data_IF_931944957332
#
_entry.id   IF_931944957332
#
_cell.length_a   1.000
_cell.length_b   1.000
_cell.length_c   1.000
_cell.angle_alpha   90.00
_cell.angle_beta   90.00
_cell.angle_gamma   90.00
#
_symmetry.space_group_name_H-M   'P 1'
#
loop_
_entity.id
_entity.type
_entity.pdbx_description
1 polymer ?
#
# COMPACT_ATOMS: atom_id res chain seq x y z
N UNK A 1 59.66 40.55 62.48
CA UNK A 1 59.12 40.39 64.23
C UNK A 1 57.93 39.65 64.08
N UNK A 2 58.11 38.88 64.48
CA UNK A 2 57.21 37.88 65.50
C UNK A 2 55.98 37.01 64.79
N UNK A 3 56.08 35.87 64.82
CA UNK A 3 55.99 34.59 65.36
C UNK A 3 54.49 33.89 66.13
N UNK A 4 54.50 33.13 65.58
CA UNK A 4 53.28 32.06 66.23
C UNK A 4 52.01 31.99 66.07
N UNK A 5 51.42 31.04 65.90
CA UNK A 5 51.65 29.68 66.52
C UNK A 5 50.22 29.17 65.56
N UNK A 6 50.33 27.77 64.98
CA UNK A 6 50.36 26.46 65.59
C UNK A 6 48.83 26.15 65.83
N UNK A 7 48.23 25.23 64.80
CA UNK A 7 47.41 24.23 65.56
C UNK A 7 46.97 23.33 64.49
N UNK A 8 47.78 22.32 64.52
CA UNK A 8 47.17 21.04 64.26
C UNK A 8 45.62 20.47 64.27
N UNK A 9 44.86 20.32 63.21
CA UNK A 9 44.13 19.32 63.11
C UNK A 9 43.65 18.59 62.17
N UNK A 10 44.42 17.35 62.23
CA UNK A 10 44.22 15.90 61.02
C UNK A 10 42.87 15.82 61.56
N UNK A 11 42.10 15.62 60.32
CA UNK A 11 40.34 15.18 59.82
C UNK A 11 40.71 14.67 58.69
N UNK A 12 41.05 13.13 58.69
CA UNK A 12 41.26 12.17 57.59
C UNK A 12 39.31 11.78 56.86
N UNK A 13 39.46 12.86 56.18
CA UNK A 13 37.82 13.00 54.95
C UNK A 13 38.62 11.53 54.26
N UNK A 14 38.24 10.35 54.27
CA UNK A 14 38.36 9.42 53.09
C UNK A 14 37.49 9.83 52.19
N UNK A 15 37.79 9.97 50.73
CA UNK A 15 37.14 10.28 50.12
C UNK A 15 36.87 8.69 48.93
N UNK A 16 36.04 8.99 49.06
CA UNK A 16 35.02 7.62 48.24
C UNK A 16 34.90 7.95 47.11
N UNK A 17 35.79 7.41 46.28
CA UNK A 17 35.75 7.60 45.00
C UNK A 17 35.19 6.79 44.39
N UNK A 18 33.50 6.85 44.19
CA UNK A 18 32.51 6.37 43.84
C UNK A 18 33.12 6.51 42.04
N UNK A 19 33.57 5.28 41.67
CA UNK A 19 33.96 4.73 40.31
C UNK A 19 32.66 4.07 39.85
N UNK A 20 31.53 5.17 39.16
CA UNK A 20 30.23 5.22 38.36
C UNK A 20 31.10 4.56 37.25
N UNK A 21 31.11 2.58 37.48
CA UNK A 21 30.64 1.59 36.49
C UNK A 21 29.24 1.86 35.86
N UNK A 22 29.44 2.41 34.54
CA UNK A 22 28.46 2.07 33.94
C UNK A 22 28.24 0.80 33.83
N UNK A 23 27.34 0.32 34.45
CA UNK A 23 26.56 -0.97 34.19
C UNK A 23 25.65 -1.09 32.56
N UNK A 24 26.68 -0.86 31.17
CA UNK A 24 25.97 -1.94 30.57
C UNK A 24 24.96 -3.28 30.64
N UNK A 25 23.68 -2.52 30.92
CA UNK A 25 22.94 -3.93 31.16
C UNK A 25 22.84 -4.59 29.22
N UNK A 26 23.93 -5.37 29.63
CA UNK A 26 23.56 -6.70 28.44
C UNK A 26 22.27 -6.92 28.51
N UNK A 27 21.84 -6.33 27.37
CA UNK A 27 20.48 -7.06 27.85
C UNK A 27 20.52 -8.19 26.79
N UNK A 28 20.58 -9.20 27.62
CA UNK A 28 20.54 -10.97 27.39
C UNK A 28 19.07 -11.26 26.31
N UNK A 29 19.48 -11.02 25.45
CA UNK A 29 18.26 -11.46 24.37
C UNK A 29 17.43 -12.55 24.80
N UNK A 30 16.37 -11.91 25.31
CA UNK A 30 15.64 -13.41 26.24
C UNK A 30 14.99 -13.98 24.98
N UNK A 31 15.28 -14.16 23.96
CA UNK A 31 14.43 -14.63 23.13
C UNK A 31 14.77 -16.52 23.37
N UNK A 32 14.03 -17.82 23.50
CA UNK A 32 14.69 -18.77 23.51
C UNK A 32 15.68 -18.87 21.70
N UNK A 33 16.55 -19.92 22.21
CA UNK A 33 17.21 -20.38 21.37
C UNK A 33 16.39 -21.23 20.54
N UNK A 34 16.47 -21.00 19.06
CA UNK A 34 15.68 -21.71 18.05
C UNK A 34 15.95 -23.00 17.78
N UNK A 35 16.88 -23.65 17.69
CA UNK A 35 17.73 -24.28 17.38
C UNK A 35 17.30 -25.66 18.88
N UNK A 36 17.36 -24.75 19.91
CA UNK A 36 17.20 -25.90 21.24
C UNK A 36 15.71 -25.86 21.29
N UNK A 37 15.01 -25.47 20.67
CA UNK A 37 13.35 -24.88 20.64
C UNK A 37 12.60 -26.04 20.21
N UNK A 38 13.09 -26.16 19.00
CA UNK A 38 12.94 -27.34 17.78
C UNK A 38 13.27 -28.59 18.40
N UNK A 39 14.59 -28.90 18.54
CA UNK A 39 15.32 -30.28 19.33
C UNK A 39 14.13 -30.35 20.50
N UNK A 40 13.97 -29.80 21.20
CA UNK A 40 12.86 -29.99 22.28
C UNK A 40 11.58 -30.58 21.49
N UNK A 41 10.90 -29.85 20.96
CA UNK A 41 10.13 -30.35 20.07
C UNK A 41 9.83 -31.65 19.51
N UNK A 42 11.10 -31.33 18.56
CA UNK A 42 11.19 -32.92 18.23
C UNK A 42 11.31 -34.17 18.98
N UNK A 43 11.70 -33.97 19.66
CA UNK A 43 11.93 -35.08 21.51
C UNK A 43 11.22 -35.44 21.70
N UNK A 44 9.93 -34.72 21.99
CA UNK A 44 9.04 -34.47 23.14
C UNK A 44 7.37 -34.49 22.36
N UNK A 45 7.19 -34.00 21.24
CA UNK A 45 6.02 -33.27 20.64
C UNK A 45 5.64 -35.11 20.18
N UNK A 46 4.75 -35.57 20.80
CA UNK A 46 3.95 -37.43 20.39
C UNK A 46 2.84 -36.50 19.09
N UNK A 47 2.91 -37.60 17.90
CA UNK A 47 2.30 -37.63 16.97
C UNK A 47 2.91 -36.81 15.57
N UNK A 48 4.24 -35.81 16.02
CA UNK A 48 4.54 -35.09 14.14
C UNK A 48 5.64 -35.91 14.00
N UNK A 49 5.54 -35.52 12.95
CA UNK A 49 6.70 -36.08 11.82
C UNK A 49 7.95 -35.17 11.88
N UNK A 50 9.29 -35.26 11.64
CA UNK A 50 10.44 -34.66 11.35
C UNK A 50 9.63 -33.55 10.24
N UNK A 51 9.26 -34.35 9.07
CA UNK A 51 9.29 -33.80 8.09
C UNK A 51 8.16 -32.36 8.27
N UNK A 52 6.96 -32.69 8.93
CA UNK A 52 6.04 -31.66 10.13
C UNK A 52 6.52 -30.74 10.73
N UNK A 53 7.53 -31.13 11.02
CA UNK A 53 7.96 -29.86 12.18
C UNK A 53 9.02 -29.02 11.10
N UNK A 54 9.64 -29.86 10.52
CA UNK A 54 10.68 -28.72 9.87
C UNK A 54 9.64 -27.78 8.98
N UNK A 55 8.69 -28.14 8.29
CA UNK A 55 7.76 -27.51 7.67
C UNK A 55 6.99 -25.89 8.01
N UNK A 56 6.63 -26.69 9.14
CA UNK A 56 5.96 -25.93 10.19
C UNK A 56 7.25 -25.19 10.19
N UNK A 57 8.19 -25.28 10.75
CA UNK A 57 9.27 -24.49 11.06
C UNK A 57 9.82 -23.36 9.95
N UNK A 58 10.19 -23.67 9.08
CA UNK A 58 10.30 -22.94 8.02
C UNK A 58 8.86 -21.90 7.20
N UNK A 59 7.80 -22.59 7.57
CA UNK A 59 6.84 -21.88 7.02
C UNK A 59 6.96 -20.83 8.24
N UNK A 60 6.78 -20.69 9.09
CA UNK A 60 6.53 -20.05 10.19
C UNK A 60 7.51 -18.90 10.42
N UNK A 61 9.28 -19.29 10.30
CA UNK A 61 9.98 -17.98 10.16
C UNK A 61 10.02 -17.68 8.74
N UNK A 62 9.26 -17.52 7.61
CA UNK A 62 8.95 -16.87 6.51
C UNK A 62 7.79 -15.77 6.27
N UNK A 63 7.21 -16.91 6.93
CA UNK A 63 5.92 -15.55 8.23
C UNK A 63 6.27 -14.50 8.21
N UNK A 64 7.14 -15.06 9.53
CA UNK A 64 7.60 -13.59 10.18
C UNK A 64 8.83 -13.06 9.91
N UNK A 65 9.22 -13.47 8.36
CA UNK A 65 9.83 -12.40 7.58
C UNK A 65 9.09 -11.34 7.00
N UNK A 66 8.21 -11.33 6.74
CA UNK A 66 6.99 -10.37 5.77
C UNK A 66 7.72 -10.41 4.92
N UNK A 67 7.92 -11.15 3.77
CA UNK A 67 8.37 -11.14 2.20
C UNK A 67 9.52 -11.01 2.02
N UNK A 68 10.60 -10.39 3.25
CA UNK A 68 12.19 -10.32 3.45
C UNK A 68 12.93 -11.48 3.06
N UNK A 69 11.95 -12.55 3.15
CA UNK A 69 12.58 -14.30 2.76
C UNK A 69 11.04 -14.96 1.73
N UNK A 70 11.52 -15.47 0.82
CA UNK A 70 10.37 -16.44 0.07
C UNK A 70 10.95 -17.62 -0.60
N UNK A 71 9.96 -18.76 -0.57
CA UNK A 71 10.62 -19.88 -1.24
C UNK A 71 10.23 -19.67 -2.64
N UNK A 72 11.13 -19.87 -3.62
CA UNK A 72 10.68 -19.90 -5.38
C UNK A 72 10.44 -21.28 -5.41
N UNK A 73 9.93 -21.97 -6.16
CA UNK A 73 10.51 -23.52 -6.58
C UNK A 73 10.88 -23.93 -7.29
N UNK A 74 11.50 -24.81 -7.59
CA UNK A 74 12.57 -25.41 -8.25
C UNK A 74 12.55 -25.68 -9.88
N UNK A 75 10.97 -26.32 -9.96
CA UNK A 75 10.76 -26.21 -11.53
C UNK A 75 9.55 -25.77 -11.83
N UNK A 76 8.93 -24.18 -11.80
CA UNK A 76 7.95 -23.79 -12.52
C UNK A 76 8.57 -22.91 -12.89
N UNK A 77 8.93 -22.80 -14.22
CA UNK A 77 8.26 -21.90 -14.86
C UNK A 77 6.76 -21.56 -14.67
N UNK A 78 7.23 -19.83 -14.86
CA UNK A 78 6.08 -19.21 -14.36
C UNK A 78 4.64 -20.21 -14.96
N UNK A 79 4.26 -20.76 -13.95
CA UNK A 79 2.69 -21.29 -14.12
C UNK A 79 2.00 -20.13 -13.78
N UNK A 80 2.05 -19.33 -15.27
CA UNK A 80 0.77 -18.93 -15.32
C UNK A 80 -0.69 -19.47 -15.00
N UNK A 81 -1.03 -19.63 -13.21
CA UNK A 81 -2.14 -19.77 -13.09
C UNK A 81 -3.24 -19.86 -14.38
N UNK A 82 -4.12 -20.74 -15.20
CA UNK A 82 -5.28 -21.10 -15.70
C UNK A 82 -6.06 -19.83 -15.44
N UNK A 83 -6.13 -18.76 -15.51
CA UNK A 83 -6.42 -17.74 -14.82
C UNK A 83 -5.69 -16.71 -14.58
N UNK A 84 -4.48 -16.69 -14.75
CA UNK A 84 -3.65 -15.32 -14.94
C UNK A 84 -4.75 -14.29 -15.17
N UNK A 85 -4.94 -13.53 -14.46
CA UNK A 85 -5.49 -12.46 -14.09
C UNK A 85 -4.81 -11.55 -14.81
N UNK A 86 -5.65 -10.76 -16.17
CA UNK A 86 -4.63 -9.60 -16.86
C UNK A 86 -3.93 -8.75 -15.94
N UNK A 87 -2.58 -8.77 -16.69
CA UNK A 87 -1.83 -8.20 -15.93
C UNK A 87 -2.03 -6.65 -15.76
N UNK A 88 -3.13 -6.23 -16.32
CA UNK A 88 -3.47 -4.88 -16.17
C UNK A 88 -5.32 -4.71 -15.80
N UNK A 89 -5.89 -4.98 -14.98
CA UNK A 89 -7.51 -4.78 -14.84
C UNK A 89 -7.69 -3.20 -15.45
N UNK A 90 -9.01 -3.30 -16.20
CA UNK A 90 -9.24 -1.97 -16.40
C UNK A 90 -10.54 -1.50 -16.24
N UNK A 91 -11.22 -0.12 -16.19
CA UNK A 91 -12.71 -0.12 -16.45
C UNK A 91 -12.61 1.67 -16.33
N UNK A 92 -13.56 1.93 -16.81
CA UNK A 92 -13.68 3.53 -17.05
C UNK A 92 -15.23 3.57 -15.58
N UNK A 93 -14.80 4.38 -14.60
CA UNK A 93 -15.96 4.68 -13.44
C UNK A 93 -16.41 6.13 -13.34
N UNK A 94 -17.19 5.96 -13.20
CA UNK A 94 -18.19 7.10 -13.00
C UNK A 94 -18.24 7.99 -14.28
N UNK A 95 -18.35 7.37 -15.69
CA UNK A 95 -18.41 7.81 -17.16
C UNK A 95 -17.05 8.36 -17.34
N UNK A 96 -16.01 8.82 -16.96
CA UNK A 96 -15.03 9.69 -17.12
C UNK A 96 -13.53 9.34 -16.04
N UNK A 97 -13.28 8.64 -15.13
CA UNK A 97 -12.61 7.88 -14.85
C UNK A 97 -11.50 6.64 -15.27
N UNK A 98 -10.71 6.72 -15.81
CA UNK A 98 -9.36 5.40 -16.10
C UNK A 98 -9.44 4.91 -14.59
N UNK A 99 -9.99 3.70 -14.72
CA UNK A 99 -9.27 2.61 -13.54
C UNK A 99 -8.53 1.74 -14.28
N UNK A 100 -7.18 1.82 -13.69
CA UNK A 100 -6.00 0.74 -14.14
C UNK A 100 -5.22 0.34 -13.22
N UNK A 101 -5.85 -1.18 -12.82
CA UNK A 101 -5.04 -1.81 -11.52
C UNK A 101 -4.13 -2.37 -12.11
N UNK A 102 -3.29 -2.93 -11.17
CA UNK A 102 -1.58 -3.44 -11.70
C UNK A 102 -1.81 -4.64 -10.59
N UNK A 103 -1.53 -6.03 -10.92
CA UNK A 103 -1.45 -6.85 -9.68
C UNK A 103 0.63 -7.16 -9.28
N UNK A 104 1.01 -7.05 -10.53
CA UNK A 104 2.50 -7.19 -10.65
C UNK A 104 3.21 -6.13 -11.37
N UNK A 105 4.41 -4.95 -11.33
CA UNK A 105 4.92 -4.54 -11.74
C UNK A 105 6.19 -5.34 -12.14
N UNK A 106 6.38 -5.82 -13.78
CA UNK A 106 7.24 -6.53 -14.52
C UNK A 106 7.46 -5.93 -15.90
N UNK A 107 7.99 -6.80 -16.53
CA UNK A 107 8.19 -6.27 -18.19
C UNK A 107 7.02 -5.90 -19.08
N UNK A 108 7.41 -5.18 -19.93
CA UNK A 108 5.91 -4.87 -20.87
C UNK A 108 4.45 -4.36 -19.69
N UNK A 109 4.93 -4.21 -18.80
CA UNK A 109 3.85 -3.06 -18.25
C UNK A 109 3.31 -2.08 -18.59
N UNK A 110 4.22 -1.04 -19.02
CA UNK A 110 4.18 0.07 -19.11
C UNK A 110 3.37 0.27 -20.73
N UNK A 111 3.89 -0.98 -21.78
CA UNK A 111 3.41 -1.02 -23.16
C UNK A 111 1.32 -1.34 -22.72
N UNK A 112 1.50 -2.32 -22.29
CA UNK A 112 0.21 -3.02 -22.05
C UNK A 112 -0.67 -1.44 -21.36
N UNK A 113 -0.34 -0.72 -20.37
CA UNK A 113 -1.08 0.34 -19.59
C UNK A 113 -1.24 1.15 -20.58
N UNK A 114 -0.59 1.98 -21.62
CA UNK A 114 -0.55 2.69 -22.78
C UNK A 114 -1.61 2.42 -23.48
N UNK A 115 -1.57 1.04 -24.02
CA UNK A 115 -2.36 0.48 -24.58
C UNK A 115 -3.71 0.21 -24.22
N UNK A 116 -4.09 0.28 -23.18
CA UNK A 116 -5.38 0.15 -22.38
C UNK A 116 -5.91 1.20 -22.19
N UNK A 117 -5.21 2.36 -21.27
CA UNK A 117 -5.36 3.26 -21.89
C UNK A 117 -5.91 4.36 -22.55
N UNK A 118 -5.17 4.29 -23.95
CA UNK A 118 -5.59 4.67 -25.14
C UNK A 118 -6.76 4.03 -25.54
N UNK A 119 -7.05 2.49 -25.67
CA UNK A 119 -8.33 1.98 -25.56
C UNK A 119 -9.57 2.58 -24.69
N UNK A 120 -9.96 3.06 -24.30
CA UNK A 120 -10.62 3.78 -23.05
C UNK A 120 -10.77 4.73 -23.36
N UNK A 121 -9.72 5.76 -23.70
CA UNK A 121 -9.88 6.99 -24.33
C UNK A 121 -10.34 7.19 -25.76
N UNK A 122 -10.59 5.94 -25.93
CA UNK A 122 -11.22 6.25 -27.78
C UNK A 122 -12.50 6.43 -27.72
N UNK A 123 -13.16 5.87 -26.47
CA UNK A 123 -14.98 5.94 -25.95
C UNK A 123 -15.15 6.77 -25.36
N UNK A 124 -14.43 7.19 -24.29
CA UNK A 124 -14.74 8.14 -23.15
C UNK A 124 -13.78 9.71 -23.28
N UNK A 125 -14.10 10.63 -22.43
CA UNK A 125 -13.46 11.19 -22.40
C UNK A 125 -13.03 11.90 -21.03
N UNK A 126 -11.97 10.90 -20.43
CA UNK A 126 -11.42 10.80 -19.79
C UNK A 126 -10.80 12.10 -18.71
N UNK A 127 -11.23 12.36 -17.70
CA UNK A 127 -10.64 13.22 -16.60
C UNK A 127 -9.02 12.79 -15.70
N UNK A 128 -9.34 12.07 -15.86
CA UNK A 128 -7.90 11.38 -15.40
C UNK A 128 -7.59 9.75 -15.06
N UNK A 129 -6.63 9.21 -14.10
CA UNK A 129 -6.03 8.04 -13.90
C UNK A 129 -6.42 7.89 -12.47
N UNK A 130 -6.94 6.32 -12.11
CA UNK A 130 -6.80 6.34 -10.83
C UNK A 130 -6.45 4.71 -10.80
N UNK A 131 -4.70 4.79 -10.58
CA UNK A 131 -4.00 3.58 -10.64
C UNK A 131 -3.85 3.19 -9.68
N UNK A 132 -4.42 2.07 -9.25
CA UNK A 132 -4.73 0.66 -8.20
C UNK A 132 -3.24 -0.32 -7.97
N UNK A 133 -2.32 0.41 -7.34
CA UNK A 133 -1.07 -0.51 -6.71
C UNK A 133 -1.79 -1.44 -5.26
N UNK A 134 -2.85 -1.39 -5.00
CA UNK A 134 -3.15 -2.35 -3.65
C UNK A 134 -2.58 -3.68 -4.00
N UNK A 135 -2.10 -4.66 -3.29
CA UNK A 135 -1.64 -5.91 -3.26
C UNK A 135 -0.96 -5.95 -4.09
N UNK A 136 -0.24 -5.50 -4.91
CA UNK A 136 0.90 -4.84 -5.90
C UNK A 136 2.09 -5.50 -5.38
N UNK A 137 2.95 -6.17 -6.06
CA UNK A 137 4.38 -6.76 -5.98
C UNK A 137 5.10 -6.57 -7.20
N UNK A 138 6.06 -6.71 -7.49
CA UNK A 138 7.10 -7.18 -8.22
C UNK A 138 8.57 -6.96 -8.13
N UNK A 139 9.57 -7.10 -8.71
CA UNK A 139 10.85 -7.13 -8.67
C UNK A 139 11.71 -6.41 -9.95
N UNK A 140 11.05 -5.95 -10.90
CA UNK A 140 11.45 -5.26 -12.19
C UNK A 140 10.61 -3.52 -11.85
N UNK A 141 12.60 -2.81 -10.89
CA UNK A 141 12.39 -1.46 -11.20
C UNK A 141 12.59 -0.86 -12.35
N UNK A 142 12.95 -1.48 -13.33
CA UNK A 142 12.86 -0.83 -14.57
C UNK A 142 11.75 -0.92 -15.32
N UNK A 143 10.82 -1.71 -14.62
CA UNK A 143 9.36 -1.40 -15.26
C UNK A 143 8.93 -0.63 -14.62
N UNK A 144 9.09 -0.25 -13.71
CA UNK A 144 8.37 0.92 -12.12
C UNK A 144 8.36 2.22 -13.06
N UNK A 145 10.25 2.01 -13.53
CA UNK A 145 10.33 3.73 -14.30
C UNK A 145 9.37 3.46 -15.44
N UNK A 146 9.44 2.44 -15.97
CA UNK A 146 8.59 2.81 -17.77
C UNK A 146 7.08 2.93 -17.60
N UNK A 147 7.23 2.73 -16.52
CA UNK A 147 5.57 3.07 -16.19
C UNK A 147 5.06 4.46 -15.46
N UNK A 148 6.28 5.19 -14.75
CA UNK A 148 6.74 6.32 -13.74
C UNK A 148 6.80 7.19 -15.51
N UNK A 149 7.50 6.79 -16.66
CA UNK A 149 7.75 7.39 -17.77
C UNK A 149 6.30 7.98 -18.31
N UNK A 150 4.96 7.34 -18.30
CA UNK A 150 4.02 7.57 -19.15
C UNK A 150 3.06 8.78 -18.19
N UNK A 151 3.62 8.99 -17.39
CA UNK A 151 3.28 10.06 -16.06
C UNK A 151 3.54 11.48 -15.72
N UNK A 152 4.77 11.48 -16.29
CA UNK A 152 5.99 12.50 -16.02
C UNK A 152 6.72 12.99 -17.00
N UNK A 153 7.38 14.26 -17.29
CA UNK A 153 8.21 14.48 -18.40
C UNK A 153 9.53 14.68 -17.78
N UNK A 154 9.44 14.55 -16.28
CA UNK A 154 10.93 15.13 -15.46
C UNK A 154 12.08 13.70 -15.89
N UNK A 155 13.17 14.75 -16.41
CA UNK A 155 14.24 13.10 -16.99
C UNK A 155 15.14 13.41 -15.90
N UNK A 156 14.89 13.23 -14.69
CA UNK A 156 15.94 12.85 -13.51
C UNK A 156 15.74 11.39 -13.03
N UNK A 157 17.21 11.17 -12.91
CA UNK A 157 16.89 9.67 -12.12
C UNK A 157 16.09 9.43 -11.05
N UNK A 158 15.01 8.48 -11.36
CA UNK A 158 14.09 8.27 -10.22
C UNK A 158 14.41 7.42 -9.09
N UNK A 159 14.78 5.90 -9.57
CA UNK A 159 15.34 4.98 -8.59
C UNK A 159 16.96 4.35 -9.11
N UNK A 160 17.17 4.29 -7.78
CA UNK A 160 18.52 3.60 -8.02
C UNK A 160 18.48 2.04 -7.05
N UNK A 161 19.01 0.92 -7.92
CA UNK A 161 18.97 0.00 -7.46
C UNK A 161 20.51 -0.91 -8.03
N UNK A 162 20.81 -1.32 -6.93
CA UNK A 162 22.28 -1.96 -7.73
C UNK A 162 23.70 -1.08 -7.79
N UNK A 163 24.14 -1.41 -9.18
CA UNK A 163 25.02 -0.92 -10.14
C UNK A 163 24.21 -0.20 -11.35
N UNK A 164 22.93 -0.84 -11.69
CA UNK A 164 22.49 -0.23 -12.68
C UNK A 164 22.24 1.15 -12.95
N UNK A 165 22.59 1.45 -13.98
CA UNK A 165 22.74 3.21 -14.57
C UNK A 165 20.94 2.68 -15.43
N UNK A 166 20.72 3.98 -15.33
CA UNK A 166 19.54 4.44 -16.29
C UNK A 166 19.37 3.60 -17.54
N UNK A 167 18.43 2.94 -17.39
CA UNK A 167 17.94 2.16 -19.09
C UNK A 167 17.59 3.33 -19.52
N UNK A 168 17.95 3.62 -20.68
CA UNK A 168 17.34 5.35 -21.66
C UNK A 168 16.07 5.11 -21.39
N UNK A 169 15.48 6.46 -21.07
CA UNK A 169 14.12 6.76 -20.91
C UNK A 169 13.74 6.97 -22.58
N UNK A 170 12.62 6.05 -23.17
CA UNK A 170 12.08 6.03 -24.46
C UNK A 170 10.86 6.59 -24.26
N UNK A 171 11.37 8.52 -25.44
CA UNK A 171 10.21 9.39 -24.81
C UNK A 171 8.82 8.30 -25.36
N UNK A 172 7.61 8.14 -24.30
CA UNK A 172 6.58 7.72 -24.96
C UNK A 172 5.44 8.87 -24.59
N UNK A 173 4.45 8.65 -25.69
CA UNK A 173 3.03 9.40 -25.00
C UNK A 173 2.73 9.33 -24.20
N UNK A 174 2.39 10.54 -23.11
CA UNK A 174 2.13 11.04 -21.59
C UNK A 174 0.75 10.50 -21.74
N UNK A 175 0.28 10.14 -21.03
CA UNK A 175 -1.12 9.62 -19.91
C UNK A 175 -1.11 11.37 -19.65
N UNK A 176 -1.98 12.12 -20.38
CA UNK A 176 -2.91 13.15 -19.48
C UNK A 176 -3.88 13.05 -18.18
N UNK A 177 -3.79 14.35 -17.84
CA UNK A 177 -4.50 14.42 -16.60
C UNK A 177 -4.14 14.29 -15.19
N UNK A 178 -4.78 14.31 -14.16
CA UNK A 178 -4.77 14.05 -13.04
C UNK A 178 -4.50 12.68 -12.58
N UNK A 179 -3.32 12.14 -12.00
CA UNK A 179 -3.06 10.71 -11.32
C UNK A 179 -3.21 10.52 -9.93
N UNK A 180 -4.21 9.74 -9.76
CA UNK A 180 -4.17 9.33 -8.12
C UNK A 180 -4.13 7.96 -8.27
N UNK A 181 -2.72 7.58 -7.05
CA UNK A 181 -2.42 6.47 -6.40
C UNK A 181 -2.88 5.94 -5.56
N UNK A 182 -3.59 4.65 -5.44
CA UNK A 182 -4.30 3.81 -4.21
C UNK A 182 -3.04 2.33 -3.94
N UNK A 183 -2.73 3.31 -2.78
CA UNK A 183 -1.63 1.57 -2.04
C UNK A 183 -2.06 1.38 -0.67
N UNK A 184 -1.60 0.01 -0.44
CA UNK A 184 -2.32 -0.57 0.91
C UNK A 184 -0.67 -0.87 1.11
N UNK A 185 -0.63 -1.81 3.08
CA UNK A 185 0.34 -2.39 3.77
C UNK A 185 0.80 -3.25 2.81
N UNK A 186 0.14 -4.37 1.70
CA UNK A 186 0.70 -5.03 0.84
C UNK A 186 1.24 -4.87 -0.15
N UNK A 187 1.21 -3.60 -0.44
CA UNK A 187 1.99 -2.68 -1.74
C UNK A 187 3.61 -2.95 -1.44
N UNK A 188 4.12 -4.05 -2.30
CA UNK A 188 5.48 -3.77 -2.48
C UNK A 188 6.55 -3.83 -3.22
N UNK A 189 7.71 -4.31 -3.04
CA UNK A 189 8.74 -4.50 -4.48
C UNK A 189 8.73 -3.29 -5.41
N UNK A 190 8.60 -3.91 -6.48
CA UNK A 190 8.35 -2.94 -7.74
C UNK A 190 7.29 -1.65 -7.93
N UNK A 191 6.30 -2.07 -7.38
CA UNK A 191 4.70 -1.31 -7.24
C UNK A 191 5.34 -0.59 -5.92
N UNK A 192 5.62 -0.79 -4.82
CA UNK A 192 5.98 0.38 -3.80
C UNK A 192 7.26 1.18 -3.96
N UNK A 193 8.04 1.00 -5.32
CA UNK A 193 9.02 1.42 -5.91
C UNK A 193 8.53 2.54 -6.98
N UNK A 194 7.39 2.22 -7.73
CA UNK A 194 6.62 2.88 -8.87
C UNK A 194 6.16 3.62 -7.97
N UNK A 195 5.06 3.59 -6.73
CA UNK A 195 4.06 4.71 -6.13
C UNK A 195 5.10 6.10 -5.48
N UNK A 196 6.73 5.23 -5.16
CA UNK A 196 7.45 6.20 -4.76
C UNK A 196 8.12 7.14 -5.79
N UNK A 197 8.72 6.46 -6.66
CA UNK A 197 9.30 7.23 -8.22
C UNK A 197 8.03 8.44 -8.71
N UNK A 198 6.83 7.75 -8.59
CA UNK A 198 5.44 8.91 -9.32
C UNK A 198 5.51 9.94 -8.16
N UNK A 199 5.72 9.94 -6.86
CA UNK A 199 5.15 11.28 -6.07
C UNK A 199 6.81 11.94 -5.72
N UNK A 200 7.98 11.43 -6.16
CA UNK A 200 9.43 11.98 -6.05
C UNK A 200 9.21 12.56 -7.46
N UNK A 201 8.12 12.43 -8.95
CA UNK A 201 7.98 12.88 -9.85
C UNK A 201 6.89 14.25 -9.82
N UNK A 202 6.44 14.34 -8.59
CA UNK A 202 5.41 14.88 -8.73
C UNK A 202 3.86 14.92 -9.78
N UNK A 203 3.92 13.07 -10.18
CA UNK A 203 2.78 13.19 -11.11
C UNK A 203 1.73 12.82 -10.46
N UNK A 204 1.79 12.72 -9.07
CA UNK A 204 0.32 12.02 -8.86
C UNK A 204 0.02 11.92 -7.32
N UNK A 205 -1.04 11.92 -6.97
CA UNK A 205 -1.32 12.00 -5.47
C UNK A 205 -1.42 10.40 -5.13
N UNK A 206 -0.84 9.75 -3.45
CA UNK A 206 -0.87 8.44 -2.76
C UNK A 206 -2.00 8.40 -1.90
N UNK A 207 -3.28 7.36 -2.11
CA UNK A 207 -3.73 7.55 -1.30
C UNK A 207 -3.60 5.94 -0.50
N UNK A 208 -4.30 6.01 0.49
CA UNK A 208 -4.69 4.80 0.83
C UNK A 208 -3.97 4.26 2.17
N UNK A 209 -2.83 2.91 2.64
CA UNK A 209 -2.32 2.78 3.76
C UNK A 209 -0.72 2.69 3.36
N UNK A 210 0.24 2.96 4.43
CA UNK A 210 1.94 2.73 4.30
C UNK A 210 1.60 1.62 3.60
N UNK A 211 2.50 1.43 2.60
CA UNK A 211 3.29 0.83 1.62
C UNK A 211 4.37 -0.70 2.68
N UNK A 212 4.15 -2.05 2.21
CA UNK A 212 4.91 -2.82 2.72
C UNK A 212 6.33 -2.63 3.26
N UNK A 213 7.38 -1.49 2.60
CA UNK A 213 8.57 -1.30 3.01
C UNK A 213 9.23 -2.60 2.62
N UNK A 214 9.48 -3.18 1.36
CA UNK A 214 9.86 -4.20 0.60
C UNK A 214 10.47 -3.84 -0.91
N UNK A 215 10.42 -2.51 -1.16
CA UNK A 215 11.35 -2.09 -2.18
C UNK A 215 12.59 -2.50 -2.15
N UNK A 216 13.27 -3.61 -2.23
CA UNK A 216 14.48 -4.03 -2.15
C UNK A 216 14.88 -4.87 -2.93
N UNK A 217 16.68 -5.16 -3.84
CA UNK A 217 17.15 -5.82 -4.69
C UNK A 217 16.78 -7.21 -4.13
N UNK A 218 16.42 -8.18 -4.82
CA UNK A 218 16.65 -9.44 -4.21
C UNK A 218 17.78 -10.39 -4.91
N UNK A 219 17.95 -11.81 -4.27
CA UNK A 219 18.97 -12.41 -4.32
C UNK A 219 18.44 -14.33 -4.04
N UNK A 220 18.59 -14.82 -5.16
CA UNK A 220 18.12 -16.17 -5.17
C UNK A 220 19.01 -17.19 -4.46
N UNK A 221 18.90 -18.32 -3.61
CA UNK A 221 19.86 -18.96 -3.37
C UNK A 221 19.51 -20.36 -3.50
N UNK A 222 20.05 -21.52 -3.68
CA UNK A 222 19.68 -23.13 -4.62
C UNK A 222 19.87 -23.56 -3.14
N UNK A 223 18.58 -24.43 -3.37
CA UNK A 223 18.12 -25.02 -1.92
C UNK A 223 18.68 -26.84 -2.40
N UNK A 224 18.99 -27.81 -1.46
CA UNK A 224 19.04 -28.85 -1.93
C UNK A 224 18.15 -29.17 -2.36
N UNK A 225 16.77 -29.17 -2.14
CA UNK A 225 15.64 -29.93 -2.83
C UNK A 225 15.44 -29.28 -4.02
N UNK A 226 16.10 -28.72 -4.48
CA UNK A 226 15.86 -28.19 -5.90
C UNK A 226 15.13 -26.80 -5.96
N UNK A 227 14.46 -26.02 -4.81
CA UNK A 227 14.07 -25.06 -4.46
C UNK A 227 15.08 -23.71 -4.40
N UNK A 228 14.74 -22.36 -4.36
CA UNK A 228 15.43 -21.44 -3.80
C UNK A 228 15.04 -20.38 -2.94
N UNK A 229 15.78 -20.07 -2.12
CA UNK A 229 15.55 -19.04 -0.95
C UNK A 229 15.90 -17.93 -1.88
N UNK A 230 14.54 -16.96 -2.20
CA UNK A 230 14.74 -15.45 -2.59
C UNK A 230 15.02 -14.81 -1.01
N UNK A 231 15.79 -13.67 -1.14
CA UNK A 231 16.15 -13.21 -0.08
C UNK A 231 16.26 -11.83 -0.33
N UNK A 232 15.82 -10.93 0.50
CA UNK A 232 15.91 -9.34 0.60
C UNK A 232 17.08 -8.74 0.92
N UNK A 233 18.25 -7.79 -0.15
CA UNK A 233 19.25 -7.37 0.31
C UNK A 233 19.55 -6.23 0.37
N UNK A 234 19.16 -4.97 -0.27
CA UNK A 234 19.33 -3.77 -0.02
C UNK A 234 18.62 -2.94 -0.86
N UNK A 235 17.76 -2.20 -0.19
CA UNK A 235 16.97 -1.23 -0.16
C UNK A 235 17.46 -0.50 -1.45
N UNK A 236 15.89 -0.08 -2.36
CA UNK A 236 15.92 0.79 -3.36
C UNK A 236 15.56 1.58 -3.00
N UNK A 237 16.84 2.83 -4.21
CA UNK A 237 16.81 4.48 -3.63
C UNK A 237 15.90 5.15 -4.21
N UNK A 238 15.27 6.57 -3.88
CA UNK A 238 15.18 7.27 -4.79
C UNK A 238 16.11 8.03 -5.65
N UNK A 239 16.46 8.73 -6.73
CA UNK A 239 17.24 9.51 -7.28
C UNK A 239 18.11 10.35 -6.77
N UNK A 240 17.41 11.07 -5.57
CA UNK A 240 18.02 11.52 -4.44
C UNK A 240 18.90 11.27 -3.49
N UNK A 241 18.93 9.53 -3.80
CA UNK A 241 19.94 8.63 -2.69
C UNK A 241 19.35 8.26 -1.44
N UNK A 242 17.83 8.82 -1.02
CA UNK A 242 16.78 8.43 -0.11
C UNK A 242 16.51 6.59 -0.11
N UNK A 243 16.79 5.62 0.71
CA UNK A 243 16.18 5.12 0.30
C UNK A 243 14.72 4.61 0.33
N UNK A 244 13.78 3.57 -0.09
CA UNK A 244 12.49 3.60 0.00
C UNK A 244 12.81 2.55 1.14
N UNK A 245 11.70 3.08 2.45
CA UNK A 245 11.23 2.07 3.63
C UNK A 245 10.01 1.93 3.41
N UNK A 246 8.75 2.79 3.27
CA UNK A 246 7.38 2.73 3.26
C UNK A 246 7.01 3.83 2.26
N UNK A 247 6.04 4.24 1.90
CA UNK A 247 5.74 5.14 1.34
C UNK A 247 4.42 5.41 1.79
N UNK A 248 4.42 6.53 2.33
CA UNK A 248 2.78 7.08 3.64
C UNK A 248 2.16 7.79 2.42
N UNK A 249 0.85 7.07 2.43
CA UNK A 249 0.29 7.93 1.60
C UNK A 249 -0.14 9.75 1.93
N UNK A 250 -0.48 9.95 1.06
CA UNK A 250 -0.90 11.92 0.80
C UNK A 250 -1.87 12.30 1.46
N UNK A 251 -2.59 11.35 1.20
CA UNK A 251 -4.07 11.04 1.88
C UNK A 251 -4.40 9.56 2.62
N UNK A 252 -4.35 9.36 3.98
CA UNK A 252 -4.62 7.97 4.84
C UNK A 252 -6.06 8.50 4.86
N UNK A 253 -6.30 6.69 4.15
CA UNK A 253 -7.70 6.53 4.18
C UNK A 253 -7.78 4.48 4.95
N UNK A 254 -8.21 5.13 6.00
CA UNK A 254 -8.28 3.42 6.58
C UNK A 254 -9.32 2.57 6.43
N UNK A 255 -8.84 1.01 5.87
CA UNK A 255 -9.95 0.43 5.65
C UNK A 255 -8.69 -1.25 6.54
N UNK A 256 -9.59 -2.16 7.14
CA UNK A 256 -9.46 -3.47 7.40
C UNK A 256 -8.96 -4.27 6.23
N UNK A 257 -7.78 -5.21 6.33
CA UNK A 257 -7.27 -5.59 4.93
C UNK A 257 -8.81 -6.44 4.31
N UNK A 258 -9.26 -7.28 5.28
CA UNK A 258 -10.44 -8.19 4.80
C UNK A 258 -11.47 -7.17 3.85
N UNK A 259 -11.72 -5.90 4.83
CA UNK A 259 -12.52 -5.43 3.54
C UNK A 259 -12.07 -4.53 2.15
N UNK A 260 -10.72 -4.68 2.06
CA UNK A 260 -10.30 -4.38 1.48
C UNK A 260 -10.04 -5.43 0.04
N UNK A 261 -9.80 -6.55 0.86
CA UNK A 261 -9.89 -7.76 -0.17
C UNK A 261 -11.28 -8.37 -0.95
N UNK A 262 -12.09 -8.30 -0.19
CA UNK A 262 -13.39 -7.88 -0.48
C UNK A 262 -13.73 -6.78 -1.40
N UNK A 263 -13.74 -5.20 -1.08
CA UNK A 263 -13.97 -4.49 -2.63
C UNK A 263 -12.70 -4.63 -3.38
N UNK A 264 -11.55 -4.93 -3.54
CA UNK A 264 -10.39 -5.35 -4.13
C UNK A 264 -11.51 -6.66 -5.40
N UNK A 265 -12.42 -7.25 -4.96
CA UNK A 265 -13.27 -8.08 -5.93
C UNK A 265 -14.80 -7.70 -6.60
N UNK A 266 -15.23 -6.42 -5.71
CA UNK A 266 -16.45 -6.06 -6.47
C UNK A 266 -16.31 -4.71 -5.46
N UNK A 267 -16.05 -3.49 -6.07
CA UNK A 267 -15.70 -1.91 -5.55
C UNK A 267 -17.47 -1.65 -4.97
N UNK A 268 -18.72 -2.38 -4.97
CA UNK A 268 -19.64 -1.81 -5.23
C UNK A 268 -20.47 -2.35 -4.24
N UNK A 269 -19.51 -3.70 -3.61
CA UNK A 269 -20.05 -4.43 -2.28
C UNK A 269 -20.69 -3.51 -1.23
N UNK A 270 -21.52 -3.90 -0.69
CA UNK A 270 -21.98 -3.08 0.46
C UNK A 270 -21.75 -3.66 1.63
N UNK A 271 -20.60 -4.11 2.53
CA UNK A 271 -20.09 -4.26 3.65
C UNK A 271 -21.30 -3.85 5.06
N UNK A 272 -21.65 -5.39 5.23
CA UNK A 272 -22.26 -5.13 6.56
C UNK A 272 -21.68 -4.54 7.59
N UNK A 273 -21.90 -2.57 7.68
CA UNK A 273 -20.74 -2.46 8.92
C UNK A 273 -21.28 -3.10 10.21
N UNK A 274 -20.13 -3.72 10.96
CA UNK A 274 -20.07 -4.49 11.91
C UNK A 274 -19.63 -2.72 12.92
N UNK A 275 -20.94 -2.88 13.80
CA UNK A 275 -20.94 -1.94 14.26
C UNK A 275 -20.44 -1.61 15.85
N UNK A 276 -18.85 -1.31 15.42
CA UNK A 276 -18.15 -0.88 16.53
C UNK A 276 -18.43 0.39 16.96
N UNK A 277 -18.93 0.71 18.10
CA UNK A 277 -18.86 2.25 18.72
C UNK A 277 -17.64 2.72 18.48
N UNK A 278 -17.81 4.30 17.69
CA UNK A 278 -17.25 5.05 16.96
C UNK A 278 -16.77 5.51 18.64
N UNK A 279 -15.60 5.87 18.81
CA UNK A 279 -14.99 6.36 19.92
C UNK A 279 -15.51 7.82 20.21
N UNK A 280 -16.60 8.24 21.24
CA UNK A 280 -16.59 9.13 21.35
C UNK A 280 -16.11 10.83 21.70
N UNK A 281 -15.70 10.92 20.20
CA UNK A 281 -15.15 12.53 20.20
C UNK A 281 -15.57 13.23 20.36
N UNK A 282 -16.02 13.91 21.61
CA UNK A 282 -17.18 15.71 21.89
C UNK A 282 -16.66 16.71 20.53
N UNK A 283 -17.44 16.55 20.06
CA UNK A 283 -17.56 18.10 19.14
C UNK A 283 -19.08 17.50 18.84
N UNK A 284 -19.93 18.24 19.08
CA UNK A 284 -21.34 19.00 18.61
C UNK A 284 -20.92 19.59 17.45
N UNK A 285 -21.04 20.01 16.12
CA UNK A 285 -21.57 20.65 15.29
C UNK A 285 -21.72 20.42 13.90
N UNK A 286 -22.60 19.05 13.99
CA UNK A 286 -22.82 19.06 12.14
C UNK A 286 -24.32 18.93 12.15
N UNK A 287 -24.41 19.74 11.17
CA UNK A 287 -26.11 20.35 11.08
C UNK A 287 -26.36 18.90 10.09
N UNK A 288 -27.66 18.02 10.99
CA UNK A 288 -28.28 16.88 10.50
C UNK A 288 -28.92 17.27 8.61
N UNK A 289 -28.04 16.56 8.00
CA UNK A 289 -28.64 16.64 6.74
C UNK A 289 -29.48 15.34 6.40
N UNK A 290 -30.52 16.14 6.64
CA UNK A 290 -31.82 15.08 6.11
C UNK A 290 -32.44 14.83 4.31
N UNK A 291 -31.88 13.64 4.19
CA UNK A 291 -31.52 13.39 3.17
C UNK A 291 -33.06 12.68 2.04
N UNK A 292 -34.00 12.60 2.88
CA UNK A 292 -35.15 12.94 2.62
C UNK A 292 -34.97 13.80 1.06
N UNK A 293 -35.67 13.42 -0.03
CA UNK A 293 -35.52 14.11 -0.44
C UNK A 293 -37.30 14.55 -1.08
N UNK A 294 -37.05 15.82 -1.59
CA UNK A 294 -38.35 16.42 -2.32
C UNK A 294 -39.11 15.25 -2.28
N UNK A 295 -38.98 14.66 -3.12
CA UNK A 295 -39.99 13.52 -3.86
C UNK A 295 -40.54 12.64 -3.22
N UNK A 296 -39.10 12.25 -2.00
CA UNK A 296 -39.86 11.45 -1.02
C UNK A 296 -41.10 12.38 0.43
N UNK A 297 -40.73 13.22 0.10
CA UNK A 297 -42.33 14.44 1.21
C UNK A 297 -42.97 14.46 0.39
N UNK A 298 -43.14 14.99 -0.87
CA UNK A 298 -44.21 14.56 -1.89
C UNK A 298 -44.79 13.36 -1.46
N UNK A 299 -44.11 12.62 -2.06
CA UNK A 299 -44.91 10.64 -2.03
C UNK A 299 -45.74 10.71 -0.40
N UNK A 300 -45.01 11.21 0.88
CA UNK A 300 -45.54 10.88 2.02
C UNK A 300 -47.00 12.00 2.36
N UNK A 301 -46.84 12.62 1.75
CA UNK A 301 -48.11 13.77 1.98
C UNK A 301 -49.08 13.37 0.83
N UNK A 302 -48.91 12.30 -0.47
CA UNK A 302 -49.53 11.68 -1.22
C UNK A 302 -50.58 10.11 -0.44
N UNK A 303 -49.95 9.84 0.47
CA UNK A 303 -50.02 8.73 1.26
C UNK A 303 -51.24 8.87 2.42
N UNK A 304 -51.05 10.42 3.14
CA UNK A 304 -51.94 10.64 4.64
C UNK A 304 -53.33 11.62 3.75
N UNK A 305 -53.28 11.66 2.49
CA UNK A 305 -54.26 12.45 2.09
C UNK A 305 -54.94 11.96 0.84
N UNK A 306 -56.33 11.57 0.99
CA UNK A 306 -57.62 11.23 0.27
C UNK A 306 -57.69 11.35 -1.13
N UNK A 307 -58.49 10.14 -1.56
CA UNK A 307 -59.36 9.82 -2.43
C UNK A 307 -59.20 10.99 -3.79
N UNK A 308 -58.58 11.03 -5.28
CA UNK A 308 -58.97 11.36 -5.98
C UNK A 308 -58.30 10.78 -6.83
N UNK A 309 -59.07 9.65 -8.43
CA UNK A 309 -58.40 9.49 -9.14
C UNK A 309 -57.18 10.24 -9.90
N UNK A 310 -56.34 10.24 -9.91
CA UNK A 310 -55.26 10.75 -11.01
C UNK A 310 -54.57 9.55 -11.64
N UNK A 311 -54.03 9.09 -13.31
CA UNK A 311 -53.62 8.17 -13.90
C UNK A 311 -52.17 8.23 -13.07
N UNK A 312 -51.59 7.30 -12.97
CA UNK A 312 -49.98 7.06 -12.61
C UNK A 312 -49.42 7.20 -13.41
N UNK A 313 -48.75 8.01 -13.68
CA UNK A 313 -47.14 8.18 -14.84
C UNK A 313 -46.62 6.97 -14.36
N UNK A 314 -46.62 5.94 -15.45
CA UNK A 314 -45.39 4.96 -15.37
C UNK A 314 -44.00 5.41 -14.91
N UNK A 315 -43.80 5.18 -13.50
CA UNK A 315 -42.49 5.15 -13.14
C UNK A 315 -41.33 4.62 -13.91
N UNK A 316 -41.05 5.12 -14.42
CA UNK A 316 -39.51 4.84 -15.03
C UNK A 316 -38.55 4.45 -13.94
N UNK A 317 -38.14 3.65 -13.42
CA UNK A 317 -37.51 3.88 -12.59
C UNK A 317 -35.95 3.72 -13.12
N UNK A 318 -35.57 5.03 -12.79
CA UNK A 318 -34.37 5.33 -13.15
C UNK A 318 -33.62 4.88 -12.33
N UNK A 319 -32.36 3.64 -13.15
CA UNK A 319 -31.30 2.95 -12.23
C UNK A 319 -30.13 3.55 -12.21
N UNK A 320 -30.59 4.19 -10.79
CA UNK A 320 -29.75 4.50 -10.04
C UNK A 320 -28.26 3.82 -10.59
N UNK A 321 -27.11 4.68 -10.82
CA UNK A 321 -25.61 3.82 -11.31
C UNK A 321 -25.74 3.55 -9.76
N UNK A 322 -24.37 2.08 -10.13
CA UNK A 322 -24.37 1.86 -8.89
C UNK A 322 -22.48 2.58 -8.45
N UNK A 323 -23.09 3.48 -6.78
CA UNK A 323 -22.12 3.90 -6.20
C UNK A 323 -21.22 2.71 -5.58
N UNK A 324 -20.18 3.51 -6.07
CA UNK A 324 -18.48 2.51 -4.96
C UNK A 324 -18.58 3.26 -3.67
N UNK A 325 -18.57 1.74 -3.12
CA UNK A 325 -18.54 1.63 -1.93
C UNK A 325 -16.81 1.35 -1.46
N UNK A 326 -16.30 0.85 -1.71
CA UNK A 326 -14.79 1.27 -2.08
C UNK A 326 -14.46 2.49 -1.48
N UNK A 327 -14.49 3.02 -0.32
CA UNK A 327 -13.98 4.21 0.46
C UNK A 327 -12.57 5.02 -0.55
N UNK A 328 -11.52 4.61 -0.47
CA UNK A 328 -10.44 4.44 -1.07
C UNK A 328 -10.48 5.01 -2.35
N UNK A 329 -11.10 4.14 -3.04
CA UNK A 329 -11.56 4.44 -4.82
C UNK A 329 -12.26 5.27 -5.01
N UNK A 330 -13.59 5.60 -4.24
CA UNK A 330 -14.43 6.56 -3.93
C UNK A 330 -13.54 7.92 -3.97
N UNK A 331 -12.90 7.76 -2.86
CA UNK A 331 -11.70 9.18 -2.60
C UNK A 331 -11.07 9.79 -3.73
N UNK A 332 -10.38 8.38 -4.29
CA UNK A 332 -10.01 8.90 -5.70
C UNK A 332 -10.66 9.27 -6.75
N UNK A 333 -11.56 9.10 -6.83
CA UNK A 333 -12.64 9.15 -8.28
C UNK A 333 -13.38 10.52 -8.08
N UNK A 334 -13.00 11.25 -6.88
CA UNK A 334 -13.20 12.62 -6.55
C UNK A 334 -13.01 13.34 -6.34
N UNK A 335 -11.33 13.25 -5.99
CA UNK A 335 -10.44 14.08 -6.24
C UNK A 335 -9.79 14.07 -7.24
N UNK A 336 -10.03 12.98 -8.67
CA UNK A 336 -9.56 13.16 -9.65
C UNK A 336 -10.94 14.10 -10.40
N UNK A 337 -11.89 14.11 -10.68
CA UNK A 337 -12.75 14.82 -10.89
C UNK A 337 -12.77 16.64 -10.43
N UNK A 338 -12.43 16.88 -9.43
CA UNK A 338 -12.22 18.27 -8.80
C UNK A 338 -10.93 18.44 -9.21
N UNK A 339 -9.46 17.73 -9.55
CA UNK A 339 -8.30 18.23 -10.22
C UNK A 339 -8.74 18.67 -11.54
N UNK A 340 -9.43 17.88 -12.38
CA UNK A 340 -9.53 17.79 -13.67
C UNK A 340 -10.37 19.19 -13.86
N UNK A 341 -11.32 19.69 -12.85
CA UNK A 341 -12.25 21.04 -12.83
C UNK A 341 -11.09 22.08 -12.76
N UNK A 342 -10.14 22.20 -11.82
CA UNK A 342 -9.19 22.90 -11.67
C UNK A 342 -8.21 23.15 -12.64
N UNK A 343 -7.84 21.96 -13.57
CA UNK A 343 -7.36 21.92 -14.75
C UNK A 343 -7.45 22.78 -15.46
N UNK A 344 -8.86 22.21 -16.11
CA UNK A 344 -9.22 23.00 -17.08
C UNK A 344 -9.70 24.52 -16.95
N UNK A 345 -9.95 24.97 -15.55
CA UNK A 345 -9.89 26.39 -15.45
C UNK A 345 -8.84 27.14 -15.43
N UNK A 346 -7.72 26.53 -16.01
CA UNK A 346 -6.48 27.37 -15.70
C UNK A 346 -6.04 27.59 -17.22
N UNK A 347 -6.67 26.84 -18.37
CA UNK A 347 -6.10 26.73 -19.62
C UNK A 347 -6.89 28.00 -19.89
#
# INVERSE_FOLDING_TARGET
MIQRFLNLFVLTLAGWLATGGSLCADTTDTAPDFKQVYELLRANLPGVTDAELNSAAVEGLLHQLHGRATLVGGTTETTVSPGAAEPVQSAVLESNVAYLRVGEVGSGLADKMNAVYHALATTNPLAGVALDLRFADGNDYAAAIAVADLFTTKKTTLLEWGQEVEAPRAAKELIPGPLVVLVNGETGGAAEALAAALREADAGLIIGNPTAGLAMTTRDFPLKNGERLRIAMNPVKLGNGVAISHVAPDIAVTVSPDDERAYLKNPYLTLAQNNAPAPVGTNDFLPFVDHTSEADLVQQKIKDGDDAGAIAPAHVKSQSKPVIQDPVLARAVDLIKALAIVHESRL
#
